data_IF_624921828139
#
_entry.id   IF_624921828139
#
_cell.length_a   1.000
_cell.length_b   1.000
_cell.length_c   1.000
_cell.angle_alpha   90.00
_cell.angle_beta   90.00
_cell.angle_gamma   90.00
#
_symmetry.space_group_name_H-M   'P 1'
#
loop_
_entity.id
_entity.type
_entity.pdbx_description
1 polymer ?
#
# COMPACT_ATOMS: atom_id res chain seq x y z
N UNK A 1 -2.93 14.08 -14.57
CA UNK A 1 -3.70 14.95 -14.70
C UNK A 1 -3.34 16.30 -13.42
N UNK A 2 -3.55 17.43 -13.74
CA UNK A 2 -3.04 18.90 -13.21
C UNK A 2 -3.57 18.82 -11.84
N UNK A 3 -2.97 19.02 -10.60
CA UNK A 3 -2.81 18.64 -9.75
C UNK A 3 -3.11 17.65 -8.53
N UNK A 4 -2.99 16.56 -9.61
CA UNK A 4 -2.83 15.41 -8.50
C UNK A 4 -1.31 15.04 -8.10
N UNK A 5 -1.54 14.07 -6.89
CA UNK A 5 -0.10 14.15 -6.13
C UNK A 5 -0.22 12.46 -6.38
N UNK A 6 0.88 11.72 -6.75
CA UNK A 6 1.08 10.40 -7.11
C UNK A 6 2.28 9.83 -5.95
N UNK A 7 1.98 9.12 -4.89
CA UNK A 7 3.10 8.67 -4.33
C UNK A 7 3.27 6.89 -5.19
N UNK A 8 4.59 6.66 -4.80
CA UNK A 8 5.17 5.42 -5.77
C UNK A 8 6.15 4.80 -4.55
N UNK A 9 6.59 3.46 -4.75
CA UNK A 9 8.04 2.75 -4.26
C UNK A 9 7.77 1.70 -4.76
N UNK A 10 8.72 1.00 -3.94
CA UNK A 10 8.90 -0.42 -3.80
C UNK A 10 8.90 -1.17 -2.33
N UNK A 11 8.17 -2.88 -2.23
CA UNK A 11 8.60 -3.37 -0.64
C UNK A 11 9.01 -4.40 -1.53
N UNK A 12 10.36 -4.62 -0.23
CA UNK A 12 11.11 -5.88 -0.80
C UNK A 12 10.51 -6.67 0.32
N UNK A 13 9.75 -8.09 0.46
CA UNK A 13 9.80 -9.01 1.37
C UNK A 13 11.51 -9.58 1.94
N UNK A 14 11.76 -9.49 2.59
CA UNK A 14 13.28 -9.97 3.27
C UNK A 14 12.71 -10.58 4.26
N UNK A 15 11.77 -10.94 4.57
CA UNK A 15 11.12 -12.55 5.41
C UNK A 15 11.84 -13.60 4.73
N UNK A 16 11.21 -14.79 5.73
CA UNK A 16 11.32 -16.27 5.06
C UNK A 16 10.58 -16.51 4.58
N UNK A 17 8.96 -16.12 5.06
CA UNK A 17 7.74 -16.52 4.51
C UNK A 17 6.90 -15.78 3.43
N UNK A 18 6.28 -16.01 2.56
CA UNK A 18 5.12 -15.24 1.76
C UNK A 18 4.39 -14.47 2.50
N UNK A 19 4.56 -13.27 1.95
CA UNK A 19 3.45 -12.39 2.42
C UNK A 19 2.49 -12.34 1.31
N UNK A 20 1.21 -11.99 2.02
CA UNK A 20 -0.14 -11.95 0.77
C UNK A 20 -0.68 -10.34 1.41
N UNK A 21 -1.75 -10.25 0.30
CA UNK A 21 -2.41 -9.09 0.60
C UNK A 21 -1.60 -7.62 0.77
N UNK A 22 -0.37 -7.83 0.26
CA UNK A 22 0.60 -6.51 1.48
C UNK A 22 0.25 -5.12 0.35
N UNK A 23 -0.11 -4.28 1.41
CA UNK A 23 -0.69 -2.95 1.65
C UNK A 23 0.04 -2.24 1.87
N UNK A 24 0.05 -0.79 1.20
CA UNK A 24 0.65 0.74 2.13
C UNK A 24 -0.58 1.06 3.02
N UNK A 25 -0.89 1.30 3.83
CA UNK A 25 -1.79 3.09 4.13
C UNK A 25 -1.16 4.00 4.59
N UNK A 26 -1.26 5.11 3.89
CA UNK A 26 -1.00 6.45 3.83
C UNK A 26 -2.14 7.02 4.63
N UNK A 27 -1.56 7.70 5.73
CA UNK A 27 -2.26 8.49 6.95
C UNK A 27 -1.78 10.41 6.87
N UNK A 28 -2.02 10.96 6.35
CA UNK A 28 -2.27 12.35 5.75
C UNK A 28 -3.05 13.06 7.09
N UNK A 29 -2.21 13.84 7.18
CA UNK A 29 -2.41 14.85 8.34
C UNK A 29 -3.10 16.07 8.19
N UNK A 30 -4.19 16.47 7.73
CA UNK A 30 -4.60 17.53 7.43
C UNK A 30 -4.61 18.44 7.88
N UNK A 31 -4.21 19.40 8.98
CA UNK A 31 -4.37 20.71 9.78
C UNK A 31 -3.64 19.93 11.09
N UNK A 32 -3.48 20.89 12.00
CA UNK A 32 -2.23 20.88 13.10
C UNK A 32 -3.29 21.17 14.40
N UNK A 33 -4.77 20.91 14.16
CA UNK A 33 -5.53 20.35 14.81
C UNK A 33 -5.50 18.69 15.28
N UNK A 34 -5.32 17.99 14.21
CA UNK A 34 -4.78 16.22 14.30
C UNK A 34 -5.51 16.20 13.72
N UNK A 35 -6.56 16.95 12.91
CA UNK A 35 -7.30 15.62 11.41
C UNK A 35 -6.36 14.98 10.84
N UNK A 36 -6.76 13.59 10.43
CA UNK A 36 -6.16 12.96 9.78
C UNK A 36 -7.22 12.48 8.93
N UNK A 37 -6.45 11.81 7.55
CA UNK A 37 -7.14 11.04 6.69
C UNK A 37 -6.37 9.67 5.81
N UNK A 38 -6.89 8.67 5.62
CA UNK A 38 -6.07 7.97 5.28
C UNK A 38 -6.55 7.19 3.94
N UNK A 39 -5.47 6.98 3.52
CA UNK A 39 -6.04 6.20 1.65
C UNK A 39 -5.06 4.98 1.54
N UNK A 40 -5.63 3.70 1.12
CA UNK A 40 -4.79 2.47 1.19
C UNK A 40 -4.68 2.39 -0.24
N UNK A 41 -3.69 1.81 -0.50
CA UNK A 41 -2.97 0.84 -1.99
C UNK A 41 -2.48 -0.23 -1.69
N UNK A 42 -2.27 -1.21 -2.77
CA UNK A 42 -2.00 -2.53 -2.54
C UNK A 42 -1.02 -2.37 -3.45
N UNK A 43 0.47 -3.32 -3.15
CA UNK A 43 1.20 -3.29 -3.33
C UNK A 43 1.18 -4.39 -4.65
N UNK A 44 1.09 -4.22 -6.09
CA UNK A 44 1.53 -5.25 -7.28
C UNK A 44 3.18 -6.23 -6.73
N UNK A 45 2.76 -7.43 -6.62
CA UNK A 45 3.45 -8.26 -6.38
C UNK A 45 3.40 -9.41 -7.57
N UNK A 46 3.49 -10.83 -7.13
CA UNK A 46 2.68 -11.68 -7.61
C UNK A 46 1.42 -12.18 -7.71
N UNK A 47 0.96 -12.87 -8.31
CA UNK A 47 -0.42 -13.72 -8.34
C UNK A 47 -0.38 -14.83 -7.64
N UNK A 48 -0.97 -15.63 -6.48
CA UNK A 48 -1.26 -16.24 -5.90
C UNK A 48 -2.88 -16.70 -5.94
N UNK A 49 -3.40 -17.51 -5.87
CA UNK A 49 -4.96 -18.16 -5.85
C UNK A 49 -4.69 -19.48 -4.23
N UNK A 50 -5.45 -19.00 -3.59
CA UNK A 50 -6.32 -20.06 -2.32
C UNK A 50 -6.93 -20.92 -2.46
N UNK A 51 -6.89 -21.56 -1.52
CA UNK A 51 -7.84 -23.10 -1.71
C UNK A 51 -9.30 -22.52 -1.96
N UNK A 52 -9.48 -21.49 -1.65
CA UNK A 52 -10.59 -21.18 -1.25
C UNK A 52 -11.18 -20.38 -2.78
N UNK A 53 -10.29 -20.21 -3.81
CA UNK A 53 -10.45 -19.59 -4.82
C UNK A 53 -9.97 -18.58 -4.92
N UNK A 54 -9.46 -17.74 -4.01
CA UNK A 54 -9.64 -16.33 -4.27
C UNK A 54 -8.40 -15.79 -5.04
N UNK A 55 -8.36 -14.91 -5.40
CA UNK A 55 -7.16 -14.69 -5.91
C UNK A 55 -6.51 -13.59 -6.09
N UNK A 56 -5.35 -13.04 -5.66
CA UNK A 56 -5.06 -11.79 -5.54
C UNK A 56 -3.07 -11.68 -5.96
N UNK A 57 -3.22 -10.59 -6.88
CA UNK A 57 -1.70 -10.38 -7.06
C UNK A 57 -0.69 -9.32 -6.33
N UNK A 58 -1.34 -9.01 -4.97
CA UNK A 58 -0.25 -8.44 -4.08
C UNK A 58 0.55 -9.42 -2.97
N UNK A 59 0.94 -10.32 -3.90
CA UNK A 59 1.74 -11.57 -2.91
C UNK A 59 3.29 -11.05 -2.95
N UNK A 60 4.01 -11.21 -2.22
CA UNK A 60 5.45 -11.18 -2.20
C UNK A 60 6.02 -12.19 -1.59
N UNK A 61 6.38 -13.30 -2.55
CA UNK A 61 7.81 -14.38 -1.69
C UNK A 61 9.06 -13.40 -1.47
N UNK A 62 9.44 -14.51 -0.39
CA UNK A 62 10.38 -14.23 -0.18
C UNK A 62 11.44 -13.67 -1.09
N UNK A 63 12.39 -12.94 -0.47
CA UNK A 63 13.22 -12.01 -1.63
C UNK A 63 12.91 -11.09 -2.86
N UNK A 64 10.99 -11.39 -3.35
CA UNK A 64 10.82 -10.51 -4.27
C UNK A 64 10.22 -8.90 -3.94
N UNK A 65 10.39 -8.07 -4.93
CA UNK A 65 9.56 -6.81 -4.66
C UNK A 65 8.21 -6.51 -5.54
N UNK A 66 7.77 -5.84 -4.97
CA UNK A 66 6.39 -5.04 -5.63
C UNK A 66 6.36 -3.86 -5.26
N UNK A 67 5.97 -2.90 -6.62
CA UNK A 67 5.60 -1.92 -6.34
C UNK A 67 3.67 -1.58 -6.31
N UNK A 68 4.12 0.30 -5.39
CA UNK A 68 2.85 0.00 -5.42
C UNK A 68 2.95 1.65 -5.74
N UNK A 69 1.66 2.58 -6.11
CA UNK A 69 1.25 3.62 -6.71
C UNK A 69 0.17 4.05 -6.08
N UNK A 70 0.17 5.18 -5.54
CA UNK A 70 -1.02 5.64 -5.32
C UNK A 70 -1.12 7.18 -5.25
N UNK A 71 -2.72 7.11 -5.58
CA UNK A 71 -3.18 8.37 -6.64
C UNK A 71 -3.96 9.35 -5.70
N UNK A 72 -3.61 10.93 -5.05
CA UNK A 72 -4.09 11.54 -4.09
C UNK A 72 -5.00 12.25 -4.78
N UNK A 73 -6.44 12.03 -4.83
CA UNK A 73 -7.49 12.94 -6.15
C UNK A 73 -7.82 14.62 -5.30
N UNK A 74 -7.74 15.19 -6.43
CA UNK A 74 -7.78 16.61 -6.64
C UNK A 74 -9.07 17.14 -5.50
N UNK A 75 -9.57 16.52 -5.17
CA UNK A 75 -10.55 17.27 -4.27
C UNK A 75 -10.54 16.51 -2.88
N UNK A 76 -8.80 15.75 -2.38
CA UNK A 76 -8.75 15.18 -1.25
C UNK A 76 -8.29 16.33 -0.44
N UNK A 77 -8.05 17.67 -0.66
CA UNK A 77 -7.91 18.45 -0.06
C UNK A 77 -6.10 18.87 0.24
N UNK A 78 -5.92 19.77 1.06
CA UNK A 78 -4.52 20.03 1.25
C UNK A 78 -4.01 18.70 2.61
N UNK A 79 -2.46 18.92 2.97
CA UNK A 79 -2.30 18.35 3.90
C UNK A 79 -0.85 18.87 4.02
N UNK A 80 -0.55 18.12 5.60
CA UNK A 80 0.77 19.40 5.93
C UNK A 80 1.96 18.19 6.45
N UNK A 81 1.54 16.91 6.18
CA UNK A 81 2.81 15.88 6.31
C UNK A 81 1.46 14.52 6.43
N UNK A 82 2.55 13.54 5.99
CA UNK A 82 2.08 12.10 5.81
C UNK A 82 3.25 11.08 6.69
N UNK A 83 2.28 10.36 7.29
CA UNK A 83 3.20 8.90 6.97
C UNK A 83 2.98 7.51 6.62
N UNK A 84 3.09 6.49 6.90
CA UNK A 84 2.75 5.61 6.23
C UNK A 84 3.37 3.90 6.76
N UNK A 85 2.62 3.22 6.85
CA UNK A 85 2.75 2.15 7.38
C UNK A 85 2.22 0.66 6.20
N UNK A 86 3.31 -0.07 6.39
CA UNK A 86 2.97 -1.43 5.51
C UNK A 86 2.42 -2.45 6.38
N UNK A 87 1.24 -3.37 5.93
CA UNK A 87 0.57 -4.39 5.97
C UNK A 87 0.39 -5.66 5.39
N UNK A 88 0.44 -6.68 5.68
CA UNK A 88 0.46 -7.94 5.53
C UNK A 88 -0.08 -8.77 5.82
N UNK A 89 -0.80 -9.84 5.52
CA UNK A 89 -0.88 -11.41 6.12
C UNK A 89 -0.20 -12.36 5.60
N UNK A 90 0.04 -13.13 6.49
CA UNK A 90 0.83 -14.65 6.41
C UNK A 90 0.02 -15.36 6.06
N UNK A 91 -0.48 -16.52 5.22
CA UNK A 91 -1.49 -17.25 5.06
C UNK A 91 -0.10 -18.65 5.38
N UNK A 92 -0.65 -19.71 5.83
CA UNK A 92 0.06 -21.37 5.39
C UNK A 92 -0.14 -21.91 3.71
#
# INVERSE_FOLDING_TARGET
AQGNVVFNGEIKNIGGRRSDFVKVDFVFRKNWSGETKTLTTFVRGGYHTFDSGITTDATLLPGATGAFELYVPNDFGSFIGYSYVIDWEEYE
#
